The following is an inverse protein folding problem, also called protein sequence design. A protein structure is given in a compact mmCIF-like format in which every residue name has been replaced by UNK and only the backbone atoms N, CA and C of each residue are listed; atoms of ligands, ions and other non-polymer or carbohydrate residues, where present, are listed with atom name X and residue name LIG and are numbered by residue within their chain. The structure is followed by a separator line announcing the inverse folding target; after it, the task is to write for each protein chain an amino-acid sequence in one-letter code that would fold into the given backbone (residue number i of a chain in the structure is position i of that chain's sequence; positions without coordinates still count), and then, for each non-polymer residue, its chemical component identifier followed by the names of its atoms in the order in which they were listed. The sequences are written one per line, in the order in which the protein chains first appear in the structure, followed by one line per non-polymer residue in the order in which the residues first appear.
data_IF_802880822295
#
_entry.id   IF_802880822295
#
_cell.length_a   1.000
_cell.length_b   1.000
_cell.length_c   1.000
_cell.angle_alpha   90.00
_cell.angle_beta   90.00
_cell.angle_gamma   90.00
#
_symmetry.space_group_name_H-M   'P 1'
#
loop_
_entity.id
_entity.type
_entity.pdbx_description
1 polymer ?
#
# COMPACT_ATOMS: atom_id res chain seq x y z
N UNK A 1 -10.27 -11.63 57.25
CA UNK A 1 -10.12 -10.91 56.43
C UNK A 1 -10.73 -10.95 54.71
N UNK A 2 -11.70 -10.71 53.88
CA UNK A 2 -11.86 -11.44 53.09
C UNK A 2 -11.15 -10.55 51.26
N UNK A 3 -11.22 -11.72 50.66
CA UNK A 3 -10.83 -10.91 49.51
C UNK A 3 -10.60 -10.09 48.68
N UNK A 4 -9.41 -9.44 48.06
CA UNK A 4 -9.11 -8.44 46.89
C UNK A 4 -9.10 -9.41 45.55
N UNK A 5 -9.89 -9.89 45.13
CA UNK A 5 -9.29 -10.55 43.97
C UNK A 5 -9.38 -9.72 42.60
N UNK A 6 -7.88 -9.96 42.18
CA UNK A 6 -7.52 -8.94 40.96
C UNK A 6 -8.31 -10.33 39.79
N UNK A 7 -9.22 -9.52 39.35
CA UNK A 7 -9.92 -10.16 38.40
C UNK A 7 -9.26 -10.07 37.15
N UNK A 8 -8.63 -11.41 36.45
CA UNK A 8 -7.97 -12.12 35.42
C UNK A 8 -9.33 -12.25 34.44
N UNK A 9 -9.98 -11.62 33.92
CA UNK A 9 -11.08 -10.92 32.69
C UNK A 9 -10.46 -12.26 31.93
N UNK A 10 -11.74 -12.98 31.41
CA UNK A 10 -11.44 -14.40 29.92
C UNK A 10 -11.19 -13.74 28.83
N UNK A 11 -10.03 -12.60 28.90
CA UNK A 11 -9.95 -12.40 27.25
C UNK A 11 -8.87 -11.56 27.34
N UNK A 12 -7.87 -12.06 28.17
CA UNK A 12 -6.48 -11.37 28.47
C UNK A 12 -5.75 -10.29 27.35
N UNK A 13 -6.28 -9.07 27.63
CA UNK A 13 -5.56 -8.19 26.91
C UNK A 13 -5.55 -6.79 27.83
N UNK A 14 -4.73 -6.84 28.61
CA UNK A 14 -4.13 -5.51 29.09
C UNK A 14 -4.22 -4.35 28.52
N UNK A 15 -4.92 -2.92 28.82
CA UNK A 15 -5.06 -1.69 28.09
C UNK A 15 -4.06 -1.20 27.36
N UNK A 16 -2.67 -1.23 28.66
CA UNK A 16 -1.26 -0.43 27.85
C UNK A 16 -0.71 -1.34 26.71
N UNK A 17 -0.85 -2.70 26.64
CA UNK A 17 -0.28 -3.41 25.92
C UNK A 17 -1.08 -3.17 24.57
N UNK A 18 -2.00 -3.08 24.67
CA UNK A 18 -2.65 -2.90 23.63
C UNK A 18 -2.65 -1.77 22.45
N UNK A 19 -2.26 -0.72 23.10
CA UNK A 19 -1.81 0.71 21.88
C UNK A 19 -0.75 0.30 21.79
N UNK A 20 0.06 -0.23 22.73
CA UNK A 20 1.54 -0.42 21.93
C UNK A 20 1.80 -1.46 20.86
N UNK A 21 0.79 -2.61 21.14
CA UNK A 21 0.54 -3.53 19.77
C UNK A 21 0.18 -2.68 18.81
N UNK A 22 -0.90 -1.67 18.68
CA UNK A 22 -1.46 -1.12 17.46
C UNK A 22 -0.46 -0.25 17.54
N UNK A 23 0.30 0.29 17.48
CA UNK A 23 1.58 1.00 16.65
C UNK A 23 1.83 0.19 16.36
N UNK A 24 2.88 -1.03 17.10
CA UNK A 24 3.64 -1.80 15.55
C UNK A 24 2.88 -2.50 14.61
N UNK A 25 1.55 -2.85 14.65
CA UNK A 25 1.07 -2.90 14.07
C UNK A 25 0.70 -2.12 12.35
N UNK A 26 0.27 -1.04 13.13
CA UNK A 26 0.20 0.14 11.97
C UNK A 26 1.93 0.07 11.18
N UNK A 27 2.97 0.41 12.09
CA UNK A 27 4.11 0.51 11.34
C UNK A 27 4.42 -0.89 10.56
N UNK A 28 4.64 -2.15 10.80
CA UNK A 28 4.06 -3.69 9.84
C UNK A 28 3.70 -3.41 8.58
N UNK A 29 2.12 -2.17 8.90
CA UNK A 29 1.02 -2.72 7.68
C UNK A 29 1.49 -1.76 6.68
N UNK A 30 2.28 -0.73 7.81
CA UNK A 30 1.85 1.01 6.72
C UNK A 30 2.53 1.80 6.58
N UNK A 31 4.02 1.24 7.42
CA UNK A 31 5.27 1.97 7.46
C UNK A 31 6.00 1.93 6.26
N UNK A 32 6.88 2.70 5.81
CA UNK A 32 7.78 2.78 4.79
C UNK A 32 8.49 1.76 4.63
N UNK A 33 8.96 1.09 3.48
CA UNK A 33 9.63 0.02 2.68
C UNK A 33 11.01 -0.09 3.45
N UNK A 34 11.83 1.05 3.71
CA UNK A 34 13.14 0.48 4.61
C UNK A 34 13.01 0.93 5.86
N UNK A 35 11.50 1.07 6.48
CA UNK A 35 10.66 0.79 7.68
C UNK A 35 10.30 -0.60 7.93
N UNK A 36 10.12 -0.90 7.00
CA UNK A 36 9.76 -2.44 7.12
C UNK A 36 10.93 -3.42 7.89
N UNK A 37 12.29 -2.85 6.92
CA UNK A 37 13.23 -3.96 7.38
C UNK A 37 13.72 -3.72 8.92
N UNK A 38 13.49 -2.36 9.73
CA UNK A 38 13.50 -1.85 11.12
C UNK A 38 12.13 -2.51 11.28
N UNK A 39 11.21 -3.06 11.08
CA UNK A 39 9.88 -2.94 11.47
C UNK A 39 9.86 -4.29 12.59
N UNK A 40 9.01 -3.74 13.71
CA UNK A 40 9.41 -4.87 14.97
C UNK A 40 8.97 -6.14 14.73
N UNK A 41 9.56 -7.02 14.62
CA UNK A 41 9.49 -8.26 14.26
C UNK A 41 8.32 -8.80 14.85
N UNK A 42 7.92 -9.86 14.49
CA UNK A 42 6.82 -10.01 15.50
C UNK A 42 6.97 -11.31 17.23
N UNK A 43 8.33 -11.50 16.69
CA UNK A 43 8.71 -11.47 17.79
C UNK A 43 9.14 -10.28 18.89
N UNK A 44 9.62 -9.78 18.58
CA UNK A 44 10.01 -8.77 19.43
C UNK A 44 8.72 -7.88 19.78
N UNK A 45 7.74 -7.67 19.35
CA UNK A 45 6.62 -7.55 19.97
C UNK A 45 5.60 -8.32 21.08
N UNK A 46 6.48 -9.32 21.00
CA UNK A 46 5.73 -10.56 21.91
C UNK A 46 6.70 -10.82 22.97
N UNK A 47 7.97 -10.53 22.92
CA UNK A 47 9.10 -10.93 24.24
C UNK A 47 8.69 -9.27 24.86
N UNK A 48 8.25 -8.35 23.83
CA UNK A 48 8.04 -6.67 25.14
C UNK A 48 6.88 -6.61 25.89
N UNK A 49 6.03 -7.46 25.07
CA UNK A 49 4.07 -6.98 25.30
C UNK A 49 3.82 -7.87 26.09
N UNK A 50 3.58 -9.13 25.64
CA UNK A 50 3.20 -10.26 26.01
C UNK A 50 4.29 -11.92 26.02
N UNK A 51 5.58 -11.30 27.27
CA UNK A 51 6.36 -12.61 27.78
C UNK A 51 5.41 -13.97 28.14
N UNK A 52 4.15 -13.61 28.70
CA UNK A 52 3.77 -14.92 29.28
C UNK A 52 2.88 -15.42 28.30
N UNK A 53 2.54 -15.23 26.84
CA UNK A 53 1.32 -15.68 25.97
C UNK A 53 1.96 -16.43 25.04
N UNK A 54 1.83 -17.72 24.71
CA UNK A 54 2.38 -19.03 23.77
C UNK A 54 2.49 -18.05 22.77
N UNK A 55 3.37 -18.68 21.92
CA UNK A 55 3.49 -18.11 20.46
C UNK A 55 2.64 -17.72 19.44
N UNK A 56 1.45 -18.98 19.64
CA UNK A 56 0.13 -19.25 18.71
C UNK A 56 -0.98 -18.26 19.31
N UNK A 57 -0.93 -17.87 20.65
CA UNK A 57 -2.30 -16.97 21.29
C UNK A 57 -2.10 -15.49 20.74
N UNK A 58 -0.36 -15.00 20.87
CA UNK A 58 -0.25 -14.12 20.39
C UNK A 58 -0.59 -13.86 19.09
N UNK A 59 -0.22 -15.06 18.19
CA UNK A 59 -0.38 -15.03 16.27
C UNK A 59 -1.22 -14.71 16.61
N UNK A 60 -2.68 -15.31 17.04
CA UNK A 60 -4.66 -15.47 16.66
C UNK A 60 -4.25 -13.78 17.37
N UNK A 61 -4.25 -13.26 18.26
CA UNK A 61 -4.38 -11.43 18.77
C UNK A 61 -4.04 -10.65 17.67
N UNK A 62 -2.60 -10.74 16.96
CA UNK A 62 -1.93 -10.04 16.11
C UNK A 62 -2.49 -10.21 15.09
N UNK A 63 -2.99 -11.12 14.22
CA UNK A 63 -3.75 -11.39 12.80
C UNK A 63 -5.40 -10.75 13.62
N UNK A 64 -6.01 -10.74 14.50
CA UNK A 64 -7.40 -10.22 15.07
C UNK A 64 -7.16 -8.55 14.82
N UNK A 65 -6.03 -8.21 15.33
CA UNK A 65 -5.75 -6.60 15.59
C UNK A 65 -5.31 -6.10 14.28
N UNK A 66 -4.37 -6.88 13.42
CA UNK A 66 -4.37 -6.95 11.55
C UNK A 66 -5.69 -6.51 10.94
N UNK A 67 -6.18 -7.80 11.45
CA UNK A 67 -8.08 -7.40 10.45
C UNK A 67 -8.45 -6.44 10.84
N UNK A 68 -8.85 -5.92 12.02
CA UNK A 68 -9.51 -5.03 12.41
C UNK A 68 -8.76 -3.30 11.78
N UNK A 69 -7.03 -3.35 11.92
CA UNK A 69 -7.09 -2.09 11.17
C UNK A 69 -6.81 -2.30 9.99
N UNK A 70 -6.34 -3.52 9.55
CA UNK A 70 -6.99 -3.23 7.62
C UNK A 70 -8.40 -3.11 7.59
N UNK A 71 -9.72 -3.46 8.09
CA UNK A 71 -11.12 -3.13 7.69
C UNK A 71 -11.70 -1.95 8.13
N UNK A 72 -11.18 -1.21 9.23
CA UNK A 72 -10.89 0.28 9.60
C UNK A 72 -10.07 1.24 8.29
N UNK A 73 -8.67 1.06 7.93
CA UNK A 73 -8.02 1.87 6.95
C UNK A 73 -8.98 1.48 5.67
N UNK A 74 -9.33 0.38 4.75
CA UNK A 74 -9.87 0.55 3.53
C UNK A 74 -11.08 1.18 3.65
N UNK A 75 -12.34 0.74 4.56
CA UNK A 75 -12.95 2.10 4.43
C UNK A 75 -12.97 3.18 4.60
N UNK A 76 -12.05 3.19 5.09
CA UNK A 76 -11.23 4.42 5.57
C UNK A 76 -12.01 5.57 6.48
N UNK A 77 -12.42 4.52 7.71
CA UNK A 77 -13.89 4.94 8.41
C UNK A 77 -13.52 6.30 8.76
N UNK A 78 -14.84 6.94 9.51
CA UNK A 78 -14.78 8.41 9.75
C UNK A 78 -15.04 8.04 11.62
N UNK A 79 -15.61 9.37 12.20
CA UNK A 79 -16.14 8.97 13.62
C UNK A 79 -17.00 8.33 13.94
N UNK A 80 -18.09 7.91 13.39
CA UNK A 80 -19.62 7.95 12.98
C UNK A 80 -19.45 6.36 12.70
N UNK A 81 -19.17 6.30 11.37
CA UNK A 81 -18.36 4.82 10.96
C UNK A 81 -17.65 4.02 11.95
N UNK A 82 -16.85 4.44 12.63
CA UNK A 82 -16.09 3.58 13.47
C UNK A 82 -16.98 3.09 14.94
N UNK A 83 -17.38 4.29 15.51
CA UNK A 83 -18.31 4.06 16.84
C UNK A 83 -19.03 2.85 16.27
N UNK A 84 -20.10 2.92 15.58
CA UNK A 84 -20.99 1.79 14.66
C UNK A 84 -19.92 0.26 14.66
N UNK A 85 -18.88 0.96 13.68
CA UNK A 85 -17.87 -0.74 13.69
C UNK A 85 -17.62 -1.31 15.17
N UNK A 86 -16.98 -0.38 15.67
CA UNK A 86 -16.81 -0.85 17.11
C UNK A 86 -17.75 -1.43 18.03
N UNK A 87 -19.04 -0.65 18.09
CA UNK A 87 -20.30 -1.29 18.45
C UNK A 87 -20.79 -2.53 17.92
N UNK A 88 -20.51 -3.25 16.89
CA UNK A 88 -20.81 -4.09 16.46
C UNK A 88 -19.78 -5.35 17.10
N UNK A 89 -18.96 -4.91 16.65
CA UNK A 89 -17.49 -5.84 17.13
C UNK A 89 -17.66 -5.86 18.86
N UNK A 90 -18.29 -5.16 19.88
CA UNK A 90 -18.43 -5.74 21.03
C UNK A 90 -19.43 -6.23 21.03
N UNK A 91 -20.36 -6.88 20.27
CA UNK A 91 -21.81 -7.44 20.41
C UNK A 91 -21.36 -8.96 19.79
N UNK A 92 -20.21 -9.14 18.98
CA UNK A 92 -20.04 -9.96 18.62
C UNK A 92 -19.15 -11.11 19.70
N UNK A 93 -19.64 -12.38 19.15
CA UNK A 93 -18.91 -13.81 20.14
C UNK A 93 -17.15 -13.35 19.82
N UNK A 94 -16.69 -13.75 20.73
CA UNK A 94 -14.76 -13.59 20.46
C UNK A 94 -14.51 -12.13 19.64
N UNK A 95 -15.84 -11.22 19.97
CA UNK A 95 -15.40 -10.01 19.19
C UNK A 95 -14.56 -9.20 20.43
N UNK A 96 -14.40 -7.66 21.08
CA UNK A 96 -13.39 -6.97 21.25
C UNK A 96 -14.50 -6.71 22.92
N UNK A 97 -13.80 -6.18 23.53
CA UNK A 97 -14.08 -5.56 24.70
C UNK A 97 -14.75 -4.54 24.62
N UNK A 98 -15.27 -3.73 25.55
CA UNK A 98 -15.76 -2.11 25.36
C UNK A 98 -14.53 -1.80 25.50
N UNK A 99 -13.84 -1.78 26.42
CA UNK A 99 -12.44 -1.50 26.64
C UNK A 99 -11.57 -0.91 25.73
N UNK A 100 -11.78 -2.18 25.12
CA UNK A 100 -10.48 -2.16 24.03
C UNK A 100 -10.83 -1.53 22.60
N UNK A 101 -12.45 -1.33 22.34
CA UNK A 101 -12.69 -0.61 21.72
C UNK A 101 -12.84 1.15 21.65
N UNK A 102 -12.66 1.48 23.46
CA UNK A 102 -12.78 2.71 23.45
C UNK A 102 -10.63 3.56 23.23
N UNK A 103 -10.12 1.76 23.64
CA UNK A 103 -8.63 2.10 22.95
C UNK A 103 -8.77 2.39 21.96
N UNK A 104 -9.08 1.70 20.59
CA UNK A 104 -8.85 1.68 19.75
C UNK A 104 -9.67 2.93 18.98
N UNK A 105 -10.94 3.14 18.64
CA UNK A 105 -10.92 4.58 18.87
C UNK A 105 -10.21 5.94 19.07
N UNK A 106 -9.74 5.96 20.30
CA UNK A 106 -8.12 6.80 20.54
C UNK A 106 -7.59 6.66 19.62
N UNK A 107 -6.89 5.25 19.29
CA UNK A 107 -5.99 5.32 18.19
C UNK A 107 -6.20 5.83 16.85
N UNK A 108 -7.20 5.16 16.32
CA UNK A 108 -7.43 5.56 15.05
C UNK A 108 -7.74 7.11 14.86
N UNK A 109 -8.31 7.78 15.86
CA UNK A 109 -8.31 9.48 15.28
C UNK A 109 -7.28 9.79 15.37
N UNK A 110 -5.89 9.59 16.09
CA UNK A 110 -4.76 9.80 16.19
C UNK A 110 -3.77 9.27 15.13
N UNK A 111 -4.42 8.59 14.43
CA UNK A 111 -3.27 7.42 13.74
C UNK A 111 -4.21 7.53 12.25
N UNK A 112 -5.59 7.89 11.97
CA UNK A 112 -5.89 7.41 10.34
C UNK A 112 -5.17 8.40 9.38
N UNK A 113 -4.95 9.83 9.99
CA UNK A 113 -4.13 10.51 8.84
C UNK A 113 -3.20 10.21 8.33
N UNK A 114 -1.82 9.58 9.28
CA UNK A 114 -0.69 9.05 8.45
C UNK A 114 -0.98 7.49 8.25
N UNK A 115 -2.19 6.76 8.37
CA UNK A 115 -2.48 5.53 7.77
C UNK A 115 -3.17 5.36 5.94
N UNK A 116 -3.97 6.84 6.23
CA UNK A 116 -4.54 7.43 4.99
C UNK A 116 -3.21 7.84 4.07
N UNK A 117 -2.37 8.62 4.53
CA UNK A 117 -1.42 9.46 3.98
C UNK A 117 -0.26 7.94 3.28
N UNK A 118 -0.16 6.94 3.88
CA UNK A 118 0.84 6.08 3.40
C UNK A 118 -0.30 4.72 2.46
N UNK A 119 -1.19 4.35 2.51
CA UNK A 119 -2.26 3.73 1.56
C UNK A 119 -2.19 5.18 0.12
N UNK A 120 -2.16 6.47 0.11
CA UNK A 120 -1.91 7.40 -1.40
C UNK A 120 -1.07 6.79 -1.27
N UNK A 121 0.03 7.08 -0.78
CA UNK A 121 1.35 7.07 -1.50
C UNK A 121 1.77 5.98 -2.24
N UNK A 122 1.16 4.43 -1.25
CA UNK A 122 1.32 3.09 -2.18
C UNK A 122 0.41 2.86 -3.48
N UNK A 123 -0.90 3.89 -3.98
CA UNK A 123 -1.15 3.80 -4.46
C UNK A 123 -1.07 4.58 -5.89
N UNK A 124 0.23 5.99 -5.76
CA UNK A 124 1.10 6.67 -6.73
C UNK A 124 1.37 5.27 -7.82
N UNK A 125 1.48 5.47 -8.99
CA UNK A 125 1.63 5.26 -9.90
C UNK A 125 3.37 5.76 -10.46
N UNK A 126 4.49 4.81 -9.40
CA UNK A 126 5.79 5.53 -9.05
C UNK A 126 6.62 4.58 -9.60
N UNK A 127 7.64 4.53 -10.77
CA UNK A 127 7.78 5.62 -11.75
C UNK A 127 6.45 5.76 -12.51
N UNK A 128 6.22 7.46 -13.04
CA UNK A 128 5.23 8.01 -13.94
C UNK A 128 6.11 8.10 -14.83
N UNK A 129 5.17 7.90 -16.29
CA UNK A 129 5.69 8.62 -17.54
C UNK A 129 4.96 10.00 -17.17
N UNK A 130 6.26 10.79 -17.66
CA UNK A 130 5.96 12.53 -17.28
C UNK A 130 5.39 12.88 -19.00
N UNK A 131 6.83 12.67 -19.78
CA UNK A 131 6.58 13.15 -20.81
C UNK A 131 6.79 12.31 -22.25
N UNK A 132 5.95 11.97 -23.23
CA UNK A 132 6.27 11.55 -25.08
C UNK A 132 7.07 12.19 -25.75
N UNK A 133 7.80 12.67 -26.37
CA UNK A 133 8.51 13.57 -27.25
C UNK A 133 8.54 12.77 -28.31
N UNK A 134 8.39 13.02 -29.94
CA UNK A 134 8.55 11.75 -31.05
C UNK A 134 8.27 12.90 -32.39
N UNK A 135 9.08 12.46 -32.83
CA UNK A 135 9.76 12.55 -34.59
C UNK A 135 10.21 11.59 -35.10
N UNK A 136 10.08 11.55 -36.78
CA UNK A 136 9.93 10.78 -38.20
C UNK A 136 10.70 11.37 -38.55
N UNK A 137 12.35 10.93 -38.60
CA UNK A 137 13.43 11.40 -39.73
C UNK A 137 13.18 10.58 -40.90
N UNK A 138 13.56 11.32 -42.35
CA UNK A 138 13.23 10.39 -43.02
C UNK A 138 15.05 10.75 -43.75
N UNK A 139 15.93 9.54 -44.12
CA UNK A 139 16.92 9.58 -44.30
C UNK A 139 17.15 10.14 -45.79
N UNK A 140 18.11 11.46 -46.29
CA UNK A 140 18.14 11.74 -47.17
C UNK A 140 19.04 10.66 -47.91
N UNK A 141 18.92 10.38 -49.51
CA UNK A 141 19.79 9.58 -50.41
C UNK A 141 20.78 9.86 -50.93
N UNK A 142 21.58 8.72 -50.18
CA UNK A 142 23.12 9.10 -50.74
C UNK A 142 23.38 9.39 -52.04
N UNK A 143 23.31 10.46 -52.63
CA UNK A 143 23.66 10.55 -54.26
C UNK A 143 24.63 9.23 -55.08
N UNK A 144 24.45 8.92 -56.19
CA UNK A 144 24.80 8.28 -57.56
C UNK A 144 24.18 7.21 -57.71
N UNK A 145 22.94 6.50 -57.65
CA UNK A 145 21.80 5.83 -57.77
C UNK A 145 20.56 6.05 -58.22
N UNK A 146 19.72 6.37 -59.15
CA UNK A 146 18.51 7.33 -58.98
C UNK A 146 17.44 6.20 -58.03
N UNK A 147 17.64 5.63 -56.94
CA UNK A 147 16.76 4.91 -56.32
C UNK A 147 16.97 5.28 -55.08
N UNK A 148 15.88 4.93 -53.87
CA UNK A 148 16.00 5.00 -52.26
C UNK A 148 16.16 6.22 -51.43
N UNK A 149 14.47 6.79 -51.34
CA UNK A 149 14.94 7.69 -49.99
C UNK A 149 14.73 6.43 -49.15
N UNK A 150 15.53 6.94 -48.18
CA UNK A 150 16.30 6.13 -47.21
C UNK A 150 14.34 5.68 -46.08
N UNK A 151 14.84 4.07 -45.55
CA UNK A 151 12.98 4.14 -44.77
C UNK A 151 13.25 5.05 -43.56
N UNK A 152 12.22 5.62 -42.96
CA UNK A 152 11.34 6.63 -41.94
C UNK A 152 12.00 5.51 -40.58
N UNK A 153 12.61 6.55 -40.03
CA UNK A 153 12.93 6.23 -38.81
C UNK A 153 11.98 6.95 -37.69
N UNK A 154 11.57 6.19 -36.52
CA UNK A 154 10.69 7.03 -35.68
C UNK A 154 11.97 7.57 -34.18
N UNK A 155 12.03 8.19 -33.89
CA UNK A 155 12.51 8.99 -32.93
C UNK A 155 12.01 8.80 -31.42
N UNK A 156 11.83 8.45 -30.82
CA UNK A 156 10.80 8.21 -29.42
C UNK A 156 11.38 9.03 -28.23
N UNK A 157 11.25 9.72 -27.40
CA UNK A 157 11.75 10.37 -25.89
C UNK A 157 10.80 10.02 -24.86
N UNK A 158 10.76 9.19 -23.77
CA UNK A 158 10.31 8.99 -22.88
C UNK A 158 10.89 9.98 -21.57
N UNK A 159 10.29 10.68 -20.41
CA UNK A 159 10.65 10.93 -19.39
C UNK A 159 10.03 10.20 -18.17
N UNK A 160 10.91 9.35 -17.41
CA UNK A 160 9.86 8.67 -16.53
C UNK A 160 10.79 8.75 -15.54
N UNK A 161 9.98 8.80 -14.36
CA UNK A 161 10.57 9.38 -12.79
C UNK A 161 9.31 9.42 -11.75
N UNK A 162 9.79 10.16 -10.80
CA UNK A 162 9.29 10.16 -9.25
C UNK A 162 8.87 11.77 -9.20
N UNK A 163 7.43 11.99 -8.96
CA UNK A 163 7.04 13.39 -8.70
C UNK A 163 8.44 13.92 -7.39
N UNK A 164 8.82 15.20 -8.32
CA UNK A 164 9.70 16.13 -7.54
C UNK A 164 11.21 15.71 -7.70
N UNK A 165 11.32 14.74 -8.66
CA UNK A 165 12.56 14.46 -8.99
C UNK A 165 12.90 14.64 -10.35
N UNK A 166 14.15 14.63 -10.48
CA UNK A 166 14.82 14.76 -12.29
C UNK A 166 14.30 13.48 -12.52
N UNK A 167 13.61 13.25 -13.84
CA UNK A 167 13.25 12.25 -14.53
C UNK A 167 14.31 11.27 -15.28
N UNK A 168 14.53 10.20 -15.82
CA UNK A 168 14.97 9.41 -16.25
C UNK A 168 14.63 9.67 -17.74
N UNK A 169 15.50 10.25 -18.82
CA UNK A 169 15.16 9.81 -20.04
C UNK A 169 15.56 9.14 -21.19
N UNK A 170 14.69 8.26 -21.46
CA UNK A 170 14.97 6.86 -22.52
C UNK A 170 14.79 7.34 -23.75
N UNK A 171 15.78 7.39 -24.53
CA UNK A 171 15.77 7.49 -26.44
C UNK A 171 15.61 6.72 -26.80
N UNK A 172 14.44 5.73 -27.99
CA UNK A 172 14.57 4.62 -28.78
C UNK A 172 14.21 5.16 -30.09
N UNK A 173 15.13 4.46 -31.12
CA UNK A 173 15.23 4.57 -32.57
C UNK A 173 14.37 3.21 -32.97
N UNK A 174 12.97 3.78 -33.80
CA UNK A 174 12.31 2.69 -33.96
C UNK A 174 12.07 2.72 -35.62
N UNK A 175 11.65 1.35 -36.42
CA UNK A 175 11.24 1.79 -37.42
C UNK A 175 10.04 1.43 -37.13
N UNK A 176 9.26 1.02 -38.84
CA UNK A 176 7.79 0.88 -38.45
C UNK A 176 7.10 -0.17 -38.00
N UNK A 177 7.93 -1.21 -38.04
CA UNK A 177 7.44 -2.65 -37.09
C UNK A 177 7.65 -2.72 -36.17
N UNK A 178 8.79 -1.64 -35.36
CA UNK A 178 9.10 -1.67 -33.79
C UNK A 178 7.29 -0.60 -33.03
N UNK A 179 7.30 0.34 -34.27
CA UNK A 179 5.84 1.49 -33.99
C UNK A 179 4.80 0.53 -33.58
N UNK A 180 4.67 -0.53 -34.57
CA UNK A 180 3.69 -1.52 -34.77
C UNK A 180 3.26 -2.01 -33.31
N UNK A 181 4.47 -2.59 -33.46
CA UNK A 181 4.41 -3.45 -31.58
C UNK A 181 3.79 -2.61 -30.13
N UNK A 182 4.79 -1.60 -30.91
CA UNK A 182 3.97 -0.60 -29.60
C UNK A 182 3.08 -0.62 -29.32
N UNK A 183 2.23 -0.01 -30.52
CA UNK A 183 0.32 0.20 -30.67
C UNK A 183 0.08 -1.18 -30.23
N UNK A 184 0.61 -2.02 -30.83
CA UNK A 184 -0.04 -3.55 -30.43
C UNK A 184 -0.62 -3.75 -29.10
N UNK A 185 0.54 -3.68 -28.27
CA UNK A 185 0.67 -3.62 -27.14
C UNK A 185 -0.05 -2.93 -26.20
N UNK A 186 -0.19 -1.48 -26.61
CA UNK A 186 -0.73 -0.14 -26.07
C UNK A 186 -2.37 -0.31 -26.02
N UNK A 187 -2.66 -1.15 -27.46
CA UNK A 187 -4.08 -1.37 -27.47
C UNK A 187 -4.31 -2.28 -26.29
N UNK A 188 -3.55 -3.51 -26.28
CA UNK A 188 -3.92 -4.71 -25.95
C UNK A 188 -4.00 -4.24 -24.39
N UNK A 189 -3.29 -3.43 -23.78
CA UNK A 189 -3.18 -3.07 -22.51
C UNK A 189 -4.64 -2.04 -22.14
N UNK A 190 -5.07 -1.21 -23.62
CA UNK A 190 -6.29 -0.39 -22.88
C UNK A 190 -7.22 -1.48 -23.21
N UNK A 191 -7.60 -2.07 -23.85
CA UNK A 191 -8.03 -3.21 -24.07
C UNK A 191 -9.07 -3.98 -22.39
N UNK A 192 -8.22 -4.06 -22.01
CA UNK A 192 -7.64 -5.07 -20.51
C UNK A 192 -8.15 -4.15 -19.46
N UNK A 193 -7.90 -2.69 -19.28
CA UNK A 193 -8.22 -1.46 -18.53
C UNK A 193 -10.07 -1.49 -18.82
N UNK A 194 -10.54 -1.13 -19.88
CA UNK A 194 -11.75 -1.25 -20.63
C UNK A 194 -12.48 -2.55 -20.13
N UNK A 195 -12.43 -3.36 -19.62
CA UNK A 195 -12.74 -4.82 -19.58
C UNK A 195 -12.77 -4.67 -17.63
N UNK A 196 -11.84 -3.93 -17.07
CA UNK A 196 -11.75 -4.00 -15.22
C UNK A 196 -12.74 -2.75 -14.89
N UNK A 197 -13.09 -2.16 -15.83
CA UNK A 197 -13.90 -0.73 -15.41
C UNK A 197 -15.36 -0.96 -16.02
N UNK A 198 -15.79 -2.56 -16.25
CA UNK A 198 -17.28 -2.90 -16.32
C UNK A 198 -17.23 -3.70 -15.31
#
# INVERSE_FOLDING_TARGET
MAQAGGGVDAGGIQAEPLAALLSGVVDLLFGEEDAKAVAVSEEALRGKLYPDTTHDDFKALLNKVKGLLKAMATADMDSTQLEAFLAAQVRKPGGVTAQQAAILARFWKSHRGRVRESLVARCRWEPTLHSVNWRVDVPAANGHSGDQSGAPIAFLELDIGHEGQEPDRLSLELDEAGIAKIMKSVTAIEQRIAKLGQ
#
